data_IF_648117300276
#
_entry.id   IF_648117300276
#
_cell.length_a   1.000
_cell.length_b   1.000
_cell.length_c   1.000
_cell.angle_alpha   90.00
_cell.angle_beta   90.00
_cell.angle_gamma   90.00
#
_symmetry.space_group_name_H-M   'P 1'
#
loop_
_entity.id
_entity.type
_entity.pdbx_description
1 polymer ?
#
# COMPACT_ATOMS: atom_id res chain seq x y z
N UNK A 1 4.94 -23.95 -83.32
CA UNK A 1 6.52 -23.96 -83.07
C UNK A 1 6.89 -22.59 -81.81
N UNK A 2 7.47 -23.03 -80.54
CA UNK A 2 7.53 -22.34 -79.57
C UNK A 2 8.40 -21.01 -79.45
N UNK A 3 8.38 -19.93 -78.50
CA UNK A 3 9.32 -19.59 -77.87
C UNK A 3 8.38 -17.99 -77.50
N UNK A 4 8.06 -18.53 -75.65
CA UNK A 4 9.29 -18.34 -74.48
C UNK A 4 8.57 -16.80 -73.97
N UNK A 5 7.95 -16.73 -72.96
CA UNK A 5 7.73 -15.85 -71.99
C UNK A 5 8.80 -16.14 -70.57
N UNK A 6 9.30 -14.72 -70.77
CA UNK A 6 10.45 -14.47 -69.73
C UNK A 6 9.52 -13.69 -68.31
N UNK A 7 9.23 -15.07 -67.82
CA UNK A 7 8.53 -14.74 -66.15
C UNK A 7 9.82 -14.15 -65.56
N UNK A 8 10.75 -13.01 -65.29
CA UNK A 8 11.48 -12.50 -64.74
C UNK A 8 10.42 -12.59 -63.12
N UNK A 9 11.30 -13.76 -62.17
CA UNK A 9 11.04 -14.24 -60.62
C UNK A 9 12.41 -12.87 -60.28
N UNK A 10 11.68 -11.92 -59.67
CA UNK A 10 11.98 -11.40 -58.80
C UNK A 10 12.28 -12.09 -57.63
N UNK A 11 13.72 -12.28 -57.19
CA UNK A 11 13.99 -13.20 -55.88
C UNK A 11 13.62 -12.65 -54.43
N UNK A 12 12.93 -12.64 -53.83
CA UNK A 12 13.11 -11.91 -52.65
C UNK A 12 14.44 -12.61 -51.74
N UNK A 13 15.55 -11.59 -51.44
CA UNK A 13 16.42 -11.90 -50.85
C UNK A 13 16.28 -12.21 -49.72
N UNK A 14 15.99 -13.38 -48.72
CA UNK A 14 15.40 -13.53 -47.50
C UNK A 14 16.93 -13.72 -46.74
N UNK A 15 17.68 -12.96 -46.65
CA UNK A 15 18.50 -12.99 -46.06
C UNK A 15 17.92 -13.57 -43.97
N UNK A 16 18.53 -14.43 -43.98
CA UNK A 16 17.80 -15.16 -42.91
C UNK A 16 19.25 -14.72 -41.41
N UNK A 17 17.76 -14.34 -40.78
CA UNK A 17 18.73 -13.84 -39.38
C UNK A 17 20.26 -14.38 -38.81
N UNK A 18 21.12 -13.67 -38.73
CA UNK A 18 22.76 -14.22 -38.07
C UNK A 18 22.28 -14.41 -36.66
N UNK A 19 22.85 -15.76 -36.54
CA UNK A 19 23.41 -16.06 -34.88
C UNK A 19 23.95 -15.28 -33.92
N UNK A 20 24.77 -14.11 -34.73
CA UNK A 20 25.62 -13.30 -33.94
C UNK A 20 24.32 -12.03 -33.96
N UNK A 21 23.86 -11.71 -34.94
CA UNK A 21 22.86 -10.35 -34.85
C UNK A 21 21.61 -10.62 -33.90
N UNK A 22 20.96 -12.11 -33.41
CA UNK A 22 20.39 -12.33 -32.65
C UNK A 22 21.25 -12.64 -31.11
N UNK A 23 22.08 -12.85 -30.90
CA UNK A 23 22.96 -12.97 -29.57
C UNK A 23 23.34 -11.20 -28.88
N UNK A 24 23.35 -10.39 -30.38
CA UNK A 24 23.39 -8.79 -29.76
C UNK A 24 22.22 -8.35 -29.13
N UNK A 25 20.94 -8.84 -29.92
CA UNK A 25 19.47 -8.24 -29.89
C UNK A 25 19.61 -8.51 -28.41
N UNK A 26 19.47 -9.89 -28.07
CA UNK A 26 19.40 -10.45 -26.61
C UNK A 26 20.05 -9.86 -25.35
N UNK A 27 21.48 -9.36 -25.83
CA UNK A 27 22.48 -8.52 -25.07
C UNK A 27 21.73 -7.45 -24.84
N UNK A 28 21.19 -6.25 -25.89
CA UNK A 28 20.88 -4.95 -25.21
C UNK A 28 19.52 -5.85 -24.97
N UNK A 29 18.30 -6.39 -25.36
CA UNK A 29 17.42 -6.19 -25.00
C UNK A 29 16.94 -6.63 -23.05
N UNK A 30 18.78 -7.80 -22.46
CA UNK A 30 18.48 -7.92 -21.50
C UNK A 30 18.98 -6.95 -20.51
N UNK A 31 19.98 -6.22 -20.75
CA UNK A 31 20.03 -4.78 -20.59
C UNK A 31 18.94 -3.92 -20.11
N UNK A 32 18.17 -3.68 -21.33
CA UNK A 32 17.40 -2.72 -21.01
C UNK A 32 15.73 -3.60 -20.01
N UNK A 33 15.42 -4.74 -20.15
CA UNK A 33 15.12 -5.44 -18.87
C UNK A 33 15.30 -5.10 -17.35
N UNK A 34 16.41 -5.35 -17.29
CA UNK A 34 17.53 -5.42 -15.90
C UNK A 34 16.73 -4.10 -15.73
N UNK A 35 16.89 -3.24 -16.21
CA UNK A 35 16.56 -1.44 -15.69
C UNK A 35 15.29 -1.58 -15.57
N UNK A 36 14.52 -1.84 -16.73
CA UNK A 36 12.85 -1.92 -16.60
C UNK A 36 12.30 -2.33 -15.44
N UNK A 37 12.70 -3.74 -15.25
CA UNK A 37 12.41 -4.35 -13.78
C UNK A 37 12.79 -3.48 -12.38
N UNK A 38 13.64 -2.79 -12.74
CA UNK A 38 14.33 -2.51 -11.29
C UNK A 38 13.19 -1.49 -11.12
N UNK A 39 13.04 -0.63 -12.04
CA UNK A 39 11.61 0.47 -11.72
C UNK A 39 10.63 -0.06 -11.77
N UNK A 40 10.35 -0.80 -12.71
CA UNK A 40 8.47 -1.42 -12.28
C UNK A 40 9.06 -1.67 -11.09
N UNK A 41 9.51 -2.43 -10.18
CA UNK A 41 8.96 -3.11 -8.67
C UNK A 41 9.66 -1.43 -7.88
N UNK A 42 9.89 -0.42 -8.11
CA UNK A 42 10.13 0.70 -7.25
C UNK A 42 8.65 1.20 -7.23
N UNK A 43 8.03 1.02 -8.61
CA UNK A 43 6.61 1.86 -8.64
C UNK A 43 5.64 0.98 -8.07
N UNK A 44 5.82 -0.38 -7.89
CA UNK A 44 4.71 -0.98 -7.18
C UNK A 44 4.85 -0.98 -5.33
N UNK A 45 6.15 -0.21 -4.96
CA UNK A 45 6.45 -0.11 -3.79
C UNK A 45 5.51 1.07 -3.44
N UNK A 46 5.74 2.14 -4.19
CA UNK A 46 5.19 3.56 -4.19
C UNK A 46 3.84 3.41 -4.10
N UNK A 47 3.21 2.70 -5.11
CA UNK A 47 1.66 2.44 -5.60
C UNK A 47 0.85 1.71 -3.91
N UNK A 48 1.69 0.84 -3.30
CA UNK A 48 1.29 -0.20 -2.11
C UNK A 48 1.85 1.58 -1.40
N UNK A 49 2.24 2.08 -1.04
CA UNK A 49 2.63 3.43 0.53
C UNK A 49 1.72 3.99 0.13
N UNK A 50 1.39 4.62 -1.13
CA UNK A 50 0.72 5.55 -1.60
C UNK A 50 -0.87 5.79 -1.38
N UNK A 51 -1.17 4.11 -1.44
CA UNK A 51 -3.03 3.41 -1.23
C UNK A 51 -3.02 3.41 0.13
N UNK A 52 -1.97 3.10 1.03
CA UNK A 52 -2.28 3.01 2.26
C UNK A 52 -1.85 4.22 2.82
N UNK A 53 -1.45 5.41 3.05
CA UNK A 53 -1.33 6.44 3.26
C UNK A 53 -2.74 7.51 3.01
N UNK A 54 -3.11 7.42 1.61
CA UNK A 54 -4.27 7.92 1.13
C UNK A 54 -5.69 6.78 2.24
N UNK A 55 -6.16 5.57 2.35
CA UNK A 55 -6.91 5.08 3.30
C UNK A 55 -6.41 5.62 4.76
N UNK A 56 -5.62 5.97 5.39
CA UNK A 56 -4.53 6.42 6.52
C UNK A 56 -5.73 7.92 6.37
N UNK A 57 -5.31 8.54 5.50
CA UNK A 57 -5.95 10.31 5.41
C UNK A 57 -7.48 10.26 5.28
N UNK A 58 -8.28 9.07 4.55
CA UNK A 58 -9.24 8.94 4.47
C UNK A 58 -9.83 8.83 5.89
N UNK A 59 -9.67 7.43 6.89
CA UNK A 59 -9.54 7.49 8.58
C UNK A 59 -9.43 8.49 8.81
N UNK A 60 -8.61 9.21 8.88
CA UNK A 60 -8.29 10.54 9.84
C UNK A 60 -9.40 11.87 9.58
N UNK A 61 -9.84 11.87 8.42
CA UNK A 61 -10.97 12.77 8.15
C UNK A 61 -11.84 12.14 8.76
N UNK A 62 -12.56 11.25 8.48
CA UNK A 62 -13.85 10.40 9.00
C UNK A 62 -13.72 10.42 10.33
N UNK A 63 -12.55 9.56 11.62
CA UNK A 63 -12.37 10.35 12.32
C UNK A 63 -12.30 11.90 13.36
N UNK A 64 -11.65 12.80 12.27
CA UNK A 64 -12.31 14.38 13.19
C UNK A 64 -13.32 14.17 13.01
N UNK A 65 -14.01 14.29 11.52
CA UNK A 65 -15.73 14.15 11.29
C UNK A 65 -16.67 13.66 12.92
N UNK A 66 -16.36 12.28 12.89
CA UNK A 66 -17.00 11.71 14.19
C UNK A 66 -16.84 12.75 15.51
N UNK A 67 -15.53 12.73 15.73
CA UNK A 67 -15.39 13.48 17.44
C UNK A 67 -15.76 14.96 17.26
N UNK A 68 -15.48 15.41 15.87
CA UNK A 68 -16.44 16.75 16.40
C UNK A 68 -17.98 17.12 16.09
N UNK A 69 -18.49 15.95 15.66
CA UNK A 69 -20.27 15.57 15.39
C UNK A 69 -20.30 15.39 17.16
N UNK A 70 -19.59 14.32 17.77
CA UNK A 70 -19.62 14.15 19.07
C UNK A 70 -19.63 15.05 20.23
N UNK A 71 -18.74 16.12 20.02
CA UNK A 71 -18.47 17.29 20.39
C UNK A 71 -19.31 18.22 20.83
N UNK A 72 -19.48 19.09 19.27
CA UNK A 72 -20.96 19.54 18.88
C UNK A 72 -22.42 18.95 19.66
N UNK A 73 -22.77 17.70 19.70
CA UNK A 73 -23.71 16.89 20.62
C UNK A 73 -23.74 16.90 22.11
N UNK A 74 -22.47 17.06 22.68
CA UNK A 74 -21.87 17.46 24.15
C UNK A 74 -21.80 15.64 24.11
N UNK A 75 -21.76 14.65 23.71
CA UNK A 75 -21.66 13.61 23.76
C UNK A 75 -19.88 12.96 23.97
N UNK A 76 -19.36 13.37 25.32
CA UNK A 76 -18.18 13.59 25.47
C UNK A 76 -17.85 11.34 25.69
N UNK A 77 -19.10 10.72 25.61
CA UNK A 77 -18.99 9.19 26.03
C UNK A 77 -18.94 8.48 25.16
N UNK A 78 -19.10 9.03 23.41
CA UNK A 78 -18.81 8.98 22.11
C UNK A 78 -17.54 9.07 21.91
N UNK A 79 -16.86 10.16 21.98
CA UNK A 79 -15.05 10.34 21.80
C UNK A 79 -14.09 9.54 22.12
N UNK A 80 -14.98 8.66 23.79
CA UNK A 80 -14.25 7.90 24.63
C UNK A 80 -14.20 6.58 24.19
N UNK A 81 -15.40 6.14 23.51
CA UNK A 81 -15.31 5.11 23.06
C UNK A 81 -14.45 4.65 21.48
N UNK A 82 -14.85 5.79 20.94
CA UNK A 82 -13.38 6.17 19.57
C UNK A 82 -11.77 5.50 19.86
N UNK A 83 -11.50 6.18 21.28
CA UNK A 83 -10.22 5.45 21.85
C UNK A 83 -9.96 4.23 21.08
N UNK A 84 -9.06 3.43 20.77
CA UNK A 84 -8.80 2.20 20.51
C UNK A 84 -9.63 1.76 19.49
N UNK A 85 -10.95 2.16 19.38
CA UNK A 85 -12.09 1.55 17.83
C UNK A 85 -11.27 1.46 16.65
N UNK A 86 -12.02 0.45 16.30
CA UNK A 86 -11.41 0.32 14.92
C UNK A 86 -11.92 1.65 13.71
N UNK A 87 -10.88 2.06 13.26
CA UNK A 87 -11.34 3.16 12.36
C UNK A 87 -12.30 3.11 10.94
N UNK A 88 -11.82 1.80 10.32
CA UNK A 88 -12.92 1.61 9.48
C UNK A 88 -13.91 1.46 8.91
N UNK A 89 -14.53 1.07 10.75
CA UNK A 89 -15.86 1.35 11.29
C UNK A 89 -16.75 2.68 10.96
N UNK A 90 -15.95 3.81 11.06
CA UNK A 90 -16.50 5.30 10.54
C UNK A 90 -16.37 5.80 8.81
N UNK A 91 -16.21 4.61 8.25
CA UNK A 91 -15.76 4.75 6.78
C UNK A 91 -17.23 4.41 6.09
N UNK A 92 -17.83 4.89 5.27
CA UNK A 92 -19.13 4.61 4.53
C UNK A 92 -18.91 3.81 3.11
N UNK A 93 -17.49 3.60 3.07
CA UNK A 93 -17.20 3.22 1.68
C UNK A 93 -15.46 2.31 2.40
N UNK A 94 -16.11 0.73 2.54
CA UNK A 94 -14.98 0.38 2.87
C UNK A 94 -13.69 0.15 1.90
N UNK A 95 -12.45 -0.19 1.99
CA UNK A 95 -11.15 -0.24 1.41
C UNK A 95 -11.95 -2.11 1.03
N UNK A 96 -11.82 -2.10 -0.52
CA UNK A 96 -11.66 -3.69 -1.11
C UNK A 96 -10.55 -4.68 -0.41
N UNK A 97 -9.15 -4.04 0.31
CA UNK A 97 -8.79 -4.88 0.87
C UNK A 97 -8.73 -5.02 2.55
N UNK A 98 -9.76 -4.55 3.10
CA UNK A 98 -10.22 -4.83 4.67
C UNK A 98 -10.72 -6.31 4.81
N UNK A 99 -10.11 -7.15 5.55
CA UNK A 99 -10.55 -8.62 5.48
C UNK A 99 -11.32 -8.52 7.15
N UNK A 100 -11.73 -7.03 7.59
CA UNK A 100 -12.73 -7.62 8.87
C UNK A 100 -11.73 -7.26 10.07
N UNK A 101 -12.61 -7.33 11.51
CA UNK A 101 -11.81 -7.67 12.44
C UNK A 101 -11.81 -8.94 12.69
N UNK A 102 -10.32 -9.33 13.36
CA UNK A 102 -10.32 -10.67 13.03
C UNK A 102 -9.40 -11.16 14.68
N UNK A 103 -9.42 -11.98 14.85
CA UNK A 103 -8.34 -13.21 16.00
C UNK A 103 -6.98 -13.16 15.51
N UNK A 104 -6.37 -12.84 16.64
CA UNK A 104 -4.60 -12.95 16.37
C UNK A 104 -4.77 -14.20 15.86
N UNK A 105 -4.92 -15.21 16.00
CA UNK A 105 -4.87 -16.94 15.24
C UNK A 105 -4.77 -16.71 13.85
N UNK A 106 -5.87 -15.90 13.39
CA UNK A 106 -5.84 -15.64 12.00
C UNK A 106 -5.43 -14.16 11.25
N UNK A 107 -4.96 -13.21 12.06
CA UNK A 107 -3.79 -12.32 11.74
C UNK A 107 -2.62 -13.09 10.89
N UNK A 108 -2.33 -14.05 11.06
CA UNK A 108 -0.66 -14.97 10.66
C UNK A 108 -0.93 -14.93 9.19
N UNK A 109 -2.64 -15.87 8.97
CA UNK A 109 -2.93 -16.20 7.80
C UNK A 109 -3.73 -15.31 7.17
N UNK A 110 -3.62 -13.85 7.25
CA UNK A 110 -4.16 -13.07 6.04
C UNK A 110 -2.72 -12.62 5.24
N UNK A 111 -3.21 -12.72 4.35
CA UNK A 111 -2.64 -12.06 2.98
C UNK A 111 -1.65 -10.67 2.90
N UNK A 112 -0.96 -10.22 2.32
CA UNK A 112 -0.22 -9.36 2.10
C UNK A 112 -0.80 -8.36 1.37
N UNK A 113 -1.34 -7.18 1.61
CA UNK A 113 -1.63 -5.88 0.73
C UNK A 113 -3.04 -5.65 1.68
N UNK A 114 -3.28 -6.32 2.79
CA UNK A 114 -4.21 -6.06 3.21
C UNK A 114 -4.78 -5.72 4.62
N UNK A 115 -5.76 -5.11 4.89
CA UNK A 115 -6.17 -4.30 6.28
C UNK A 115 -6.89 -5.16 6.81
N UNK A 116 -6.44 -5.23 8.02
CA UNK A 116 -7.47 -6.11 9.20
C UNK A 116 -7.18 -5.57 10.70
N UNK A 117 -8.47 -5.34 11.59
CA UNK A 117 -8.58 -5.40 12.84
C UNK A 117 -8.41 -6.21 13.71
N UNK A 118 -7.00 -5.84 14.40
CA UNK A 118 -6.68 -7.17 15.39
C UNK A 118 -7.37 -6.69 16.98
N UNK A 119 -8.79 -7.30 17.25
CA UNK A 119 -9.07 -6.86 18.40
C UNK A 119 -8.50 -7.22 19.63
N UNK A 120 -8.12 -8.31 19.72
CA UNK A 120 -7.13 -8.24 20.96
C UNK A 120 -6.51 -7.33 21.38
N UNK A 121 -6.02 -6.82 20.15
CA UNK A 121 -4.99 -5.69 20.75
C UNK A 121 -5.38 -4.46 20.26
N UNK A 122 -6.62 -3.87 19.91
CA UNK A 122 -6.98 -2.71 19.54
C UNK A 122 -6.72 -1.89 18.93
N UNK A 123 -6.18 -2.57 17.65
CA UNK A 123 -5.00 -2.44 16.88
C UNK A 123 -5.63 -2.54 14.97
N UNK A 124 -5.50 -1.15 14.26
CA UNK A 124 -5.73 -1.76 12.91
C UNK A 124 -4.64 -1.51 12.41
N UNK A 125 -4.28 -2.69 11.54
CA UNK A 125 -3.30 -3.59 10.71
C UNK A 125 -3.38 -3.42 9.28
N UNK A 126 -2.27 -2.65 9.02
CA UNK A 126 -1.74 -2.91 7.33
C UNK A 126 -0.69 -3.72 7.31
N UNK A 127 -0.82 -5.22 6.73
CA UNK A 127 -0.10 -6.16 6.48
C UNK A 127 0.67 -6.22 5.01
N UNK A 128 2.07 -5.62 5.00
CA UNK A 128 2.36 -5.16 3.64
C UNK A 128 2.61 -5.89 2.57
N UNK A 129 2.31 -6.11 1.19
CA UNK A 129 3.22 -6.82 0.12
C UNK A 129 4.31 -6.59 -0.29
N UNK A 130 4.94 -5.71 -0.64
CA UNK A 130 6.50 -5.66 -0.65
C UNK A 130 7.16 -5.29 0.81
N UNK A 131 7.10 -6.75 1.68
CA UNK A 131 7.89 -5.95 3.26
C UNK A 131 9.23 -5.78 3.04
N UNK A 132 10.01 -6.93 2.19
CA UNK A 132 11.44 -6.56 1.83
C UNK A 132 11.47 -4.66 1.82
N UNK A 133 10.91 -3.89 1.08
CA UNK A 133 10.92 -2.30 1.18
C UNK A 133 10.30 -1.41 2.70
N UNK A 134 10.08 -2.46 4.00
CA UNK A 134 9.29 -1.99 5.10
C UNK A 134 10.48 -2.20 6.05
N UNK A 135 10.71 -1.32 6.89
CA UNK A 135 11.67 -1.59 8.25
C UNK A 135 10.57 -1.19 9.28
N UNK A 136 10.77 -1.75 10.42
CA UNK A 136 9.50 -1.35 10.90
C UNK A 136 10.05 -2.71 12.43
N UNK A 137 9.82 -1.68 13.98
CA UNK A 137 10.44 -2.20 15.04
C UNK A 137 9.07 -3.18 16.08
N UNK A 138 8.48 -3.71 14.44
CA UNK A 138 7.18 -4.31 15.15
C UNK A 138 7.64 -6.03 14.95
N UNK A 139 7.03 -6.57 16.54
CA UNK A 139 7.19 -8.12 16.49
C UNK A 139 6.32 -8.57 15.34
N UNK A 140 5.72 -8.42 14.79
CA UNK A 140 5.20 -9.03 13.55
C UNK A 140 5.99 -8.23 11.91
N UNK A 141 7.10 -8.73 11.73
CA UNK A 141 7.70 -8.49 10.62
C UNK A 141 6.96 -8.08 9.36
N UNK A 142 7.31 -7.06 8.73
CA UNK A 142 6.16 -6.57 7.55
C UNK A 142 4.71 -6.18 8.04
N UNK A 143 4.72 -5.46 8.88
CA UNK A 143 3.24 -5.23 9.58
C UNK A 143 3.26 -3.96 9.32
N UNK A 144 2.34 -2.92 9.81
CA UNK A 144 2.00 -1.57 10.31
C UNK A 144 0.90 -1.64 10.96
N UNK A 145 1.02 -1.70 12.32
CA UNK A 145 -0.11 -1.31 13.22
C UNK A 145 -0.37 -0.03 13.82
N UNK A 146 -1.67 0.60 13.71
CA UNK A 146 -1.95 1.77 13.98
C UNK A 146 -3.01 1.76 15.61
N UNK A 147 -2.98 2.68 16.21
CA UNK A 147 -4.22 2.60 17.09
C UNK A 147 -4.84 4.56 17.28
N UNK A 148 -6.27 4.68 17.55
CA UNK A 148 -6.98 5.67 17.93
C UNK A 148 -6.47 6.11 19.57
N UNK A 149 -5.85 7.45 19.43
CA UNK A 149 -5.21 7.81 20.45
C UNK A 149 -5.79 9.21 20.81
N UNK A 150 -5.80 9.66 22.32
CA UNK A 150 -6.13 10.58 22.75
C UNK A 150 -5.29 11.94 22.16
N UNK A 151 -5.60 12.69 21.78
CA UNK A 151 -4.67 14.15 21.04
C UNK A 151 -5.16 14.94 22.39
N UNK A 152 -4.07 15.65 23.15
CA UNK A 152 -3.58 16.26 24.54
C UNK A 152 -3.17 17.85 23.42
N UNK A 153 -3.66 18.97 23.78
CA UNK A 153 -2.93 20.48 23.56
C UNK A 153 -2.73 21.22 24.90
N UNK A 154 -1.82 22.20 24.87
CA UNK A 154 -1.59 23.10 26.38
C UNK A 154 -2.18 24.11 26.18
N UNK A 155 -2.76 24.70 26.86
CA UNK A 155 -3.27 26.03 26.97
C UNK A 155 -2.62 26.68 28.06
N UNK A 156 -2.62 28.21 28.30
CA UNK A 156 -2.71 28.89 29.59
C UNK A 156 -3.09 27.95 30.97
N UNK A 157 -4.22 27.29 30.66
CA UNK A 157 -5.31 26.96 31.61
C UNK A 157 -5.31 25.67 31.95
N UNK A 158 -3.90 24.90 31.52
CA UNK A 158 -3.89 23.74 31.71
C UNK A 158 -3.87 23.08 30.33
N UNK A 159 -3.59 21.35 30.44
CA UNK A 159 -3.75 20.54 29.33
C UNK A 159 -5.40 19.86 28.93
N UNK A 160 -5.81 20.09 27.64
CA UNK A 160 -6.95 19.96 27.53
C UNK A 160 -6.92 18.70 26.47
N UNK A 161 -8.08 17.82 26.03
CA UNK A 161 -8.18 17.28 25.04
C UNK A 161 -8.68 18.00 23.92
N UNK A 162 -7.89 17.74 23.08
CA UNK A 162 -7.81 18.56 21.44
C UNK A 162 -8.63 17.56 20.84
N UNK A 163 -8.32 16.44 20.71
CA UNK A 163 -9.50 15.47 19.72
C UNK A 163 -8.56 14.06 19.98
N UNK A 164 -8.88 13.34 18.87
CA UNK A 164 -8.46 12.10 18.77
C UNK A 164 -7.40 11.60 17.27
N UNK A 165 -6.91 11.11 17.44
CA UNK A 165 -5.72 10.51 16.34
C UNK A 165 -5.38 9.53 16.02
N UNK A 166 -5.04 8.87 14.81
CA UNK A 166 -4.62 7.82 14.23
C UNK A 166 -3.35 7.74 14.10
N UNK A 167 -2.62 6.77 14.52
CA UNK A 167 -0.88 6.82 14.97
C UNK A 167 -0.71 5.67 15.09
N UNK A 168 1.14 5.13 14.85
CA UNK A 168 1.16 3.70 14.14
C UNK A 168 1.76 3.77 15.57
N UNK A 169 1.50 2.04 16.12
CA UNK A 169 1.92 1.49 17.05
C UNK A 169 3.73 1.83 17.74
N UNK A 170 4.28 1.13 16.39
CA UNK A 170 5.92 1.43 16.46
C UNK A 170 6.33 2.42 15.34
N UNK A 171 7.42 2.60 14.98
CA UNK A 171 7.72 3.52 14.20
C UNK A 171 8.17 2.22 13.24
N UNK A 172 7.57 2.70 11.77
CA UNK A 172 8.02 2.26 10.33
C UNK A 172 9.22 3.11 9.29
N UNK A 173 9.71 2.84 8.08
CA UNK A 173 10.48 2.99 7.32
C UNK A 173 9.64 2.49 6.32
N UNK A 174 9.44 3.30 5.25
CA UNK A 174 9.32 2.60 3.69
C UNK A 174 11.17 2.92 3.25
N UNK A 175 11.96 1.94 3.33
CA UNK A 175 13.01 1.93 2.05
C UNK A 175 12.81 2.52 1.30
N UNK A 176 13.68 3.39 0.50
CA UNK A 176 13.76 4.23 -0.81
C UNK A 176 14.62 3.01 -1.28
N UNK A 177 14.68 2.36 -2.84
CA UNK A 177 15.90 2.24 -3.16
C UNK A 177 16.15 3.26 -4.18
N UNK A 178 17.16 4.13 -3.38
CA UNK A 178 17.98 5.09 -4.42
C UNK A 178 18.98 4.32 -5.19
#
# INVERSE_FOLDING_TARGET
MRANFFTRTTGSNSRGFTLFELVVVISVVSVLAFFALDRYYRLLVEVERTAMEHNLGVMRSALAMEVTASLVEGDRAAVQRLIGSNPMDLLVELPHNYDGSVSSLTARTVAPGRWYFDASGRQLVYKVQHQLYLESKSRNSGSIAFTVEPLYTQRMSGRYLAGLRIQPVNEYRWLTID
#
